data_IF_492937998492
#
_entry.id   IF_492937998492
#
_cell.length_a   1.000
_cell.length_b   1.000
_cell.length_c   1.000
_cell.angle_alpha   90.00
_cell.angle_beta   90.00
_cell.angle_gamma   90.00
#
_symmetry.space_group_name_H-M   'P 1'
#
loop_
_entity.id
_entity.type
_entity.pdbx_description
1 polymer ?
#
# COMPACT_ATOMS: atom_id res chain seq x y z
N UNK A 1 13.23 -15.78 -8.45
CA UNK A 1 12.48 -17.29 -7.49
C UNK A 1 11.18 -16.54 -7.89
N UNK A 2 9.64 -17.47 -7.50
CA UNK A 2 8.40 -17.19 -7.74
C UNK A 2 8.06 -16.52 -6.66
N UNK A 3 7.07 -15.16 -6.70
CA UNK A 3 6.80 -14.96 -5.45
C UNK A 3 5.80 -15.67 -4.69
N UNK A 4 6.00 -15.92 -3.57
CA UNK A 4 4.88 -16.10 -2.30
C UNK A 4 3.74 -15.87 -2.66
N UNK A 5 2.90 -16.92 -2.20
CA UNK A 5 1.20 -17.21 -1.99
C UNK A 5 0.94 -15.05 -1.84
N UNK A 6 1.85 -14.91 -0.26
CA UNK A 6 1.32 -13.94 0.38
C UNK A 6 2.00 -12.53 -0.07
N UNK A 7 3.49 -12.90 -1.20
CA UNK A 7 3.74 -11.85 -1.81
C UNK A 7 2.71 -11.03 -3.08
N UNK A 8 2.09 -12.38 -3.38
CA UNK A 8 1.33 -11.85 -4.67
C UNK A 8 -0.10 -11.38 -4.06
N UNK A 9 -0.48 -11.61 -3.08
CA UNK A 9 -1.38 -10.83 -2.17
C UNK A 9 -1.26 -9.34 -1.47
N UNK A 10 -0.31 -9.35 -1.71
CA UNK A 10 0.10 -8.12 -1.06
C UNK A 10 0.34 -7.07 -2.52
N UNK A 11 0.89 -7.35 -3.70
CA UNK A 11 0.47 -6.97 -4.83
C UNK A 11 -0.26 -6.76 -5.31
N UNK A 12 -1.50 -7.55 -5.31
CA UNK A 12 -2.81 -7.41 -5.50
C UNK A 12 -3.18 -6.30 -4.91
N UNK A 13 -3.27 -6.01 -3.64
CA UNK A 13 -3.84 -5.57 -2.54
C UNK A 13 -3.14 -4.14 -2.80
N UNK A 14 -1.76 -3.80 -2.92
CA UNK A 14 -1.02 -2.85 -3.58
C UNK A 14 -1.97 -1.94 -4.99
N UNK A 15 -1.96 -2.86 -5.74
CA UNK A 15 -2.80 -2.09 -7.05
C UNK A 15 -3.87 -1.95 -7.15
N UNK A 16 -4.61 -2.53 -6.18
CA UNK A 16 -6.22 -1.95 -5.65
C UNK A 16 -6.41 -0.80 -5.02
N UNK A 17 -5.25 -0.68 -4.28
CA UNK A 17 -4.61 0.72 -3.46
C UNK A 17 -4.40 1.87 -4.54
N UNK A 18 -3.62 1.89 -5.59
CA UNK A 18 -3.42 2.17 -6.53
C UNK A 18 -4.11 2.79 -7.65
N UNK A 19 -4.83 1.64 -7.44
CA UNK A 19 -6.20 2.35 -8.90
C UNK A 19 -7.37 2.84 -8.38
N UNK A 20 -7.57 2.54 -6.61
CA UNK A 20 -8.23 3.79 -5.86
C UNK A 20 -8.64 4.79 -5.95
N UNK A 21 -6.92 5.22 -4.88
CA UNK A 21 -6.16 6.14 -4.38
C UNK A 21 -6.97 7.84 -5.52
N UNK A 22 -6.72 7.54 -6.89
CA UNK A 22 -7.46 8.59 -7.28
C UNK A 22 -8.43 9.20 -7.11
N UNK A 23 -9.86 8.47 -7.13
CA UNK A 23 -10.74 8.50 -6.22
C UNK A 23 -11.20 9.18 -5.10
N UNK A 24 -10.59 8.75 -4.61
CA UNK A 24 -10.34 9.54 -3.16
C UNK A 24 -9.65 10.80 -2.96
N UNK A 25 -8.92 11.39 -3.95
CA UNK A 25 -8.02 12.50 -3.80
C UNK A 25 -8.66 13.39 -3.56
N UNK A 26 -8.19 14.35 -1.94
CA UNK A 26 -8.60 15.56 -2.05
C UNK A 26 -6.99 16.59 -1.75
N UNK A 27 -7.02 17.11 -2.60
CA UNK A 27 -5.54 17.94 -3.25
C UNK A 27 -4.75 17.23 -3.58
N UNK A 28 -3.52 16.91 -2.62
CA UNK A 28 -2.78 16.39 -3.08
C UNK A 28 -2.31 15.01 -1.87
N UNK A 29 -3.28 14.91 -1.41
CA UNK A 29 -3.36 13.63 -0.44
C UNK A 29 -4.44 12.68 -0.88
N UNK A 30 -4.50 11.52 -0.41
CA UNK A 30 -5.83 10.66 -1.20
C UNK A 30 -5.86 9.56 0.45
N UNK A 31 -7.06 9.36 1.34
CA UNK A 31 -7.43 8.66 2.02
C UNK A 31 -7.99 6.92 1.43
N UNK A 32 -7.41 5.76 2.13
CA UNK A 32 -7.78 4.67 1.54
C UNK A 32 -7.50 3.78 2.60
N UNK A 33 -9.42 3.58 3.34
CA UNK A 33 -8.96 2.05 4.63
C UNK A 33 -9.36 1.09 3.56
N UNK A 34 -8.64 0.06 4.32
CA UNK A 34 -8.69 -1.20 3.74
C UNK A 34 -9.31 -1.94 5.23
N UNK A 35 -9.49 -3.09 5.13
CA UNK A 35 -9.96 -3.75 6.18
C UNK A 35 -8.63 -4.50 6.82
N UNK A 36 -8.88 -5.14 8.66
CA UNK A 36 -7.55 -5.46 9.01
C UNK A 36 -6.71 -6.01 8.73
N UNK A 37 -7.57 -7.33 8.21
CA UNK A 37 -6.91 -8.53 7.58
C UNK A 37 -5.93 -7.64 6.36
N UNK A 38 -6.31 -6.91 5.21
CA UNK A 38 -5.59 -6.74 4.19
C UNK A 38 -4.54 -5.51 4.65
N UNK A 39 -4.71 -5.16 5.57
CA UNK A 39 -3.86 -3.85 6.40
C UNK A 39 -2.67 -4.53 6.15
N UNK A 40 -2.70 -5.68 7.02
CA UNK A 40 -1.65 -6.58 7.49
C UNK A 40 -1.02 -7.16 6.45
N UNK A 41 -1.65 -7.53 5.18
CA UNK A 41 -0.96 -8.24 4.22
C UNK A 41 -0.38 -7.14 3.49
N UNK A 42 -0.63 -6.16 3.72
CA UNK A 42 0.03 -4.66 2.79
C UNK A 42 0.98 -4.20 3.51
N UNK A 43 0.84 -4.44 4.84
CA UNK A 43 2.35 -4.24 6.21
C UNK A 43 3.10 -5.14 5.60
N UNK A 44 3.10 -6.44 5.72
CA UNK A 44 3.75 -7.65 5.43
C UNK A 44 4.25 -7.61 4.00
N UNK A 45 4.15 -7.07 3.14
CA UNK A 45 4.59 -6.70 1.68
C UNK A 45 5.40 -5.79 1.76
N UNK A 46 5.20 -4.59 2.42
CA UNK A 46 5.97 -3.59 2.55
C UNK A 46 7.29 -3.60 3.32
N UNK A 47 7.38 -4.66 4.61
CA UNK A 47 8.13 -4.81 5.41
C UNK A 47 8.76 -5.99 4.68
N UNK A 48 8.87 -6.76 3.36
CA UNK A 48 9.44 -7.86 3.08
C UNK A 48 10.45 -7.51 2.22
N UNK A 49 11.43 -7.55 2.48
CA UNK A 49 13.11 -6.98 1.21
C UNK A 49 13.19 -7.39 -0.65
N UNK A 50 12.19 -9.09 -0.61
CA UNK A 50 11.80 -9.23 -1.71
C UNK A 50 10.84 -8.43 -2.63
N UNK A 51 10.07 -7.47 -1.95
CA UNK A 51 8.82 -6.86 -2.37
C UNK A 51 9.29 -5.50 -3.22
N UNK A 52 10.16 -5.47 -2.74
CA UNK A 52 11.01 -4.00 -3.54
C UNK A 52 11.34 -4.06 -4.99
N UNK A 53 11.03 -6.04 -5.33
CA UNK A 53 11.52 -5.64 -7.04
C UNK A 53 10.08 -6.05 -8.07
N UNK A 54 8.62 -5.69 -6.62
CA UNK A 54 7.25 -6.18 -7.62
C UNK A 54 7.04 -4.78 -7.60
N UNK A 55 7.49 -3.73 -6.65
CA UNK A 55 6.66 -2.40 -6.92
C UNK A 55 6.82 -1.91 -7.98
N UNK A 56 5.94 -1.28 -8.76
CA UNK A 56 4.96 -0.53 -9.50
C UNK A 56 5.73 0.45 -9.56
N UNK A 57 6.40 1.39 -10.74
CA UNK A 57 6.97 2.03 -10.48
C UNK A 57 7.06 3.46 -11.09
N UNK A 58 5.11 3.25 -10.60
CA UNK A 58 4.85 4.59 -9.96
C UNK A 58 4.90 5.18 -8.61
N UNK A 59 5.45 4.25 -7.71
CA UNK A 59 5.26 4.07 -6.33
C UNK A 59 7.19 4.63 -5.66
N UNK A 60 6.71 5.62 -5.38
CA UNK A 60 8.10 6.54 -4.99
C UNK A 60 8.69 5.93 -3.56
N UNK A 61 7.80 5.29 -2.94
CA UNK A 61 8.30 5.09 -1.33
C UNK A 61 6.63 4.53 -0.64
N UNK A 62 7.22 3.56 0.03
CA UNK A 62 6.40 2.96 1.04
C UNK A 62 6.84 3.28 2.52
N UNK A 63 6.14 3.78 3.61
CA UNK A 63 6.70 3.27 4.77
C UNK A 63 5.45 2.79 5.89
N UNK A 64 5.42 1.91 6.79
CA UNK A 64 4.61 1.61 7.74
C UNK A 64 4.65 2.62 8.86
N UNK A 65 3.65 3.28 9.70
CA UNK A 65 3.42 3.57 10.74
C UNK A 65 2.63 2.90 11.95
N UNK A 66 3.10 1.66 12.55
CA UNK A 66 2.73 0.87 13.17
C UNK A 66 1.56 1.34 14.42
N UNK A 67 2.13 2.45 15.25
CA UNK A 67 2.08 2.81 16.19
C UNK A 67 0.37 3.84 15.72
N UNK A 68 0.36 4.27 14.54
CA UNK A 68 -0.71 4.75 14.15
C UNK A 68 -1.56 3.98 13.04
N UNK A 69 -0.99 2.78 13.17
CA UNK A 69 -1.82 1.85 12.45
C UNK A 69 -2.25 2.24 11.11
N UNK A 70 -1.17 3.12 10.11
CA UNK A 70 -1.25 3.43 9.26
C UNK A 70 0.32 3.03 8.33
N UNK A 71 -0.26 3.19 6.25
CA UNK A 71 0.60 2.76 5.74
C UNK A 71 0.74 4.08 4.77
N UNK A 72 1.80 4.84 4.47
CA UNK A 72 1.98 5.94 3.42
C UNK A 72 2.43 5.44 2.45
N UNK A 73 2.13 5.59 1.32
CA UNK A 73 2.08 5.44 0.35
C UNK A 73 2.25 6.71 -0.76
N UNK A 74 3.86 7.03 -1.26
CA UNK A 74 4.02 8.29 -2.09
C UNK A 74 4.23 7.31 -3.30
N UNK A 75 3.44 8.58 -4.39
CA UNK A 75 3.11 8.28 -6.17
C UNK A 75 3.48 8.97 -6.61
N UNK A 76 3.51 9.29 -7.98
CA UNK A 76 3.59 10.52 -8.64
C UNK A 76 2.66 11.60 -8.68
N UNK A 77 1.80 11.49 -8.65
CA UNK A 77 0.28 12.45 -8.56
C UNK A 77 0.18 12.77 -7.02
N UNK A 78 0.02 11.90 -5.84
CA UNK A 78 -0.40 11.83 -4.73
C UNK A 78 0.66 11.51 -3.18
N UNK A 79 0.08 12.03 -2.21
CA UNK A 79 0.63 11.03 -1.11
C UNK A 79 -0.65 10.01 -0.69
N UNK A 80 -0.77 9.01 -0.32
CA UNK A 80 -1.67 7.79 -0.55
C UNK A 80 -1.44 7.76 1.43
N UNK A 81 -2.66 7.73 2.37
CA UNK A 81 -2.50 7.07 3.45
C UNK A 81 -3.62 6.35 3.41
N UNK A 82 -2.89 4.81 4.06
CA UNK A 82 -3.44 3.42 3.68
C UNK A 82 -3.84 3.47 5.72
N UNK A 83 -5.48 3.67 5.91
CA UNK A 83 -5.44 3.46 7.18
C UNK A 83 -6.29 1.84 7.38
N UNK A 84 -5.80 1.47 8.89
CA UNK A 84 -6.68 -0.04 9.10
C UNK A 84 -8.14 0.56 9.61
N UNK A 85 -8.94 0.44 8.66
CA UNK A 85 -10.29 0.09 8.94
C UNK A 85 -10.97 -0.86 9.69
N UNK A 86 -12.10 -0.06 10.68
CA UNK A 86 -12.47 -1.52 11.20
C UNK A 86 -13.48 -2.37 11.06
#
# INVERSE_FOLDING_TARGET
>A
MEPTLHLKQGLTLLEKVLKFYPMMQEGDTSEVALTQQDWLVLMDFIENPESKELVPENVKSMRVAIDDRLIHIATDDCNVSVEMGM
#
